data_IF_928000336470
#
_entry.id   IF_928000336470
#
_cell.length_a   1.000
_cell.length_b   1.000
_cell.length_c   1.000
_cell.angle_alpha   90.00
_cell.angle_beta   90.00
_cell.angle_gamma   90.00
#
_symmetry.space_group_name_H-M   'P 1'
#
loop_
_entity.id
_entity.type
_entity.pdbx_description
1 polymer ?
#
# COMPACT_ATOMS: atom_id res chain seq x y z
N UNK A 1 5.92 0.23 -14.05
CA UNK A 1 4.49 0.54 -15.08
C UNK A 1 3.30 -0.42 -14.58
N UNK A 2 2.87 -0.28 -13.84
CA UNK A 2 1.04 -0.73 -13.63
C UNK A 2 0.48 -1.58 -15.06
N UNK A 3 -0.60 -2.91 -14.76
CA UNK A 3 -1.11 -2.88 -15.48
C UNK A 3 -2.36 -2.46 -15.60
N UNK A 4 -3.33 -2.32 -16.69
CA UNK A 4 -5.00 -1.41 -16.99
C UNK A 4 -5.89 -2.15 -16.03
N UNK A 5 -6.01 -3.43 -15.67
CA UNK A 5 -6.66 -4.06 -15.48
C UNK A 5 -6.68 -4.25 -13.45
N UNK A 6 -6.11 -3.85 -13.25
CA UNK A 6 -5.75 -4.19 -11.20
C UNK A 6 -7.31 -3.88 -10.43
N UNK A 7 -7.62 -4.77 -10.24
CA UNK A 7 -8.52 -5.58 -9.08
C UNK A 7 -7.75 -5.56 -7.48
N UNK A 8 -8.32 -4.47 -6.91
CA UNK A 8 -7.73 -4.02 -5.37
C UNK A 8 -9.07 -5.11 -4.52
N UNK A 9 -8.65 -6.71 -4.03
CA UNK A 9 -9.06 -7.38 -3.09
C UNK A 9 -9.01 -7.55 -1.94
N UNK A 10 -8.29 -6.32 -1.61
CA UNK A 10 -8.48 -5.80 -0.22
C UNK A 10 -8.49 -4.42 0.11
N UNK A 11 -9.60 -3.95 -0.52
CA UNK A 11 -9.65 -2.67 -0.58
C UNK A 11 -10.39 -2.57 0.77
N UNK A 12 -9.98 -1.69 1.63
CA UNK A 12 -10.16 -0.96 3.08
C UNK A 12 -11.66 -0.36 2.25
N UNK A 13 -12.76 -0.62 3.12
CA UNK A 13 -14.25 0.00 3.03
C UNK A 13 -13.84 1.35 2.22
N UNK A 14 -14.17 1.52 0.93
CA UNK A 14 -13.88 3.10 0.36
C UNK A 14 -13.44 3.36 -1.06
N UNK A 15 -11.96 2.16 -0.75
CA UNK A 15 -10.90 2.53 -1.56
C UNK A 15 -12.00 1.99 -3.03
N UNK A 16 -11.37 2.98 -4.26
CA UNK A 16 -12.12 2.37 -5.39
C UNK A 16 -10.87 1.55 -5.70
N UNK A 17 -11.27 0.51 -7.16
CA UNK A 17 -10.20 0.02 -7.68
C UNK A 17 -9.74 0.28 -8.60
N UNK A 18 -8.12 0.23 -9.15
CA UNK A 18 -7.44 0.70 -10.05
C UNK A 18 -6.17 1.71 -9.55
N UNK A 19 -5.68 1.71 -10.48
CA UNK A 19 -4.31 2.04 -10.33
C UNK A 19 -3.89 3.72 -9.71
N UNK A 20 -4.65 4.30 -9.78
CA UNK A 20 -5.15 5.73 -9.04
C UNK A 20 -5.30 6.01 -7.49
N UNK A 21 -5.54 4.88 -7.31
CA UNK A 21 -6.31 4.26 -5.57
C UNK A 21 -4.71 4.14 -4.87
N UNK A 22 -3.99 3.32 -5.73
CA UNK A 22 -2.64 2.58 -5.49
C UNK A 22 -1.65 3.78 -5.35
N UNK A 23 -1.90 4.60 -6.46
CA UNK A 23 -0.91 5.97 -6.52
C UNK A 23 -1.19 6.83 -5.08
N UNK A 24 -2.72 7.42 -5.04
CA UNK A 24 -2.63 7.98 -3.61
C UNK A 24 -1.95 7.77 -2.79
N UNK A 25 -2.56 6.58 -2.38
CA UNK A 25 -2.13 5.46 -1.19
C UNK A 25 -0.60 5.81 -1.05
N UNK A 26 0.09 4.96 -2.03
CA UNK A 26 1.72 5.63 -2.25
C UNK A 26 2.53 6.90 -1.99
N UNK A 27 1.73 7.85 -2.33
CA UNK A 27 2.05 9.54 -2.10
C UNK A 27 1.69 9.84 -0.57
N UNK A 28 0.06 9.48 -0.18
CA UNK A 28 0.00 9.31 1.31
C UNK A 28 1.13 8.55 2.19
N UNK A 29 1.43 7.08 2.04
CA UNK A 29 2.36 6.67 2.51
C UNK A 29 3.76 7.29 2.99
N UNK A 30 4.07 7.74 1.81
CA UNK A 30 5.69 8.23 2.06
C UNK A 30 5.73 9.65 2.57
N UNK A 31 4.17 10.64 2.77
CA UNK A 31 4.52 11.68 3.24
C UNK A 31 4.46 11.53 4.79
N UNK A 32 3.28 10.39 5.24
CA UNK A 32 3.42 9.61 6.51
C UNK A 32 4.27 9.01 7.13
N UNK A 33 5.03 8.01 6.45
CA UNK A 33 6.69 7.46 6.87
C UNK A 33 7.32 7.45 5.85
N UNK A 34 8.10 8.74 5.84
CA UNK A 34 9.55 9.59 4.93
C UNK A 34 10.47 8.40 5.27
N UNK A 35 10.40 7.26 6.20
CA UNK A 35 11.19 6.66 6.50
C UNK A 35 11.02 5.34 6.05
N UNK A 36 10.16 5.05 5.29
CA UNK A 36 9.88 3.67 5.54
C UNK A 36 10.41 2.51 4.46
N UNK A 37 10.65 1.76 4.94
CA UNK A 37 10.82 0.73 3.92
C UNK A 37 9.92 -0.45 3.66
N UNK A 38 10.03 -0.82 2.53
CA UNK A 38 8.68 -1.86 2.26
C UNK A 38 9.37 -3.39 1.98
N UNK A 39 8.64 -4.07 1.95
CA UNK A 39 9.07 -5.64 1.57
C UNK A 39 8.11 -6.32 0.91
N UNK A 40 8.38 -6.71 -0.14
CA UNK A 40 7.25 -7.55 -0.29
C UNK A 40 7.84 -9.23 -0.18
N UNK A 41 7.07 -9.82 0.64
CA UNK A 41 7.16 -11.11 1.26
C UNK A 41 6.47 -12.31 0.26
N UNK A 42 5.60 -11.63 -0.47
CA UNK A 42 5.12 -12.64 -1.37
C UNK A 42 4.82 -12.05 -2.52
N UNK A 43 4.49 -13.29 -3.88
CA UNK A 43 4.15 -12.76 -5.02
C UNK A 43 3.88 -14.08 -5.99
N UNK A 44 2.64 -13.92 -6.09
CA UNK A 44 2.02 -14.84 -7.03
C UNK A 44 1.32 -14.62 -8.29
N UNK A 45 2.30 -15.28 -8.96
CA UNK A 45 1.81 -14.48 -10.67
C UNK A 45 1.12 -15.57 -11.35
N UNK A 46 -0.47 -15.64 -11.87
CA UNK A 46 -0.88 -16.60 -12.31
C UNK A 46 -1.56 -15.83 -13.93
N UNK A 47 -1.27 -16.18 -15.14
CA UNK A 47 -1.80 -15.75 -16.22
C UNK A 47 -1.07 -14.45 -16.30
N UNK A 48 -1.77 -13.28 -16.36
CA UNK A 48 -2.10 -11.84 -16.61
C UNK A 48 -2.22 -11.23 -15.43
N UNK A 49 -2.33 -11.87 -14.00
CA UNK A 49 -3.05 -11.07 -12.72
C UNK A 49 -1.39 -11.67 -12.18
N UNK A 50 -1.10 -10.71 -11.24
CA UNK A 50 -0.33 -10.78 -10.08
C UNK A 50 -0.67 -10.61 -8.96
N UNK A 51 -0.71 -11.20 -7.78
CA UNK A 51 -0.97 -10.87 -6.45
C UNK A 51 0.33 -10.53 -5.32
N UNK A 52 0.57 -9.60 -4.89
CA UNK A 52 1.79 -9.07 -3.79
C UNK A 52 1.25 -9.22 -2.05
N UNK A 53 1.87 -9.90 -1.44
CA UNK A 53 2.22 -9.33 -0.31
C UNK A 53 3.45 -8.71 0.13
N UNK A 54 3.20 -7.54 1.05
CA UNK A 54 3.79 -6.60 1.29
C UNK A 54 3.79 -6.26 2.90
N UNK A 55 4.87 -5.97 3.29
CA UNK A 55 4.96 -5.07 4.77
C UNK A 55 6.31 -3.55 4.45
N UNK A 56 5.55 -2.84 4.86
CA UNK A 56 5.75 -1.41 5.18
C UNK A 56 6.53 -0.79 6.79
N UNK A 57 7.80 -0.98 6.86
CA UNK A 57 8.06 -0.08 8.35
C UNK A 57 8.36 1.22 8.44
N UNK A 58 8.04 2.27 8.87
CA UNK A 58 8.41 3.68 9.35
C UNK A 58 7.97 4.47 10.13
N UNK A 59 8.66 5.47 10.50
CA UNK A 59 8.17 6.59 11.75
C UNK A 59 6.90 7.10 11.04
N UNK A 60 5.93 7.11 12.03
CA UNK A 60 4.60 7.82 11.29
C UNK A 60 4.41 9.37 11.89
N UNK A 61 4.67 10.11 11.13
CA UNK A 61 5.25 11.50 10.85
C UNK A 61 4.27 12.62 10.01
N UNK A 62 3.57 12.18 9.36
CA UNK A 62 2.03 12.62 9.18
C UNK A 62 0.81 12.05 8.85
N UNK A 63 -0.30 12.98 8.84
CA UNK A 63 -1.70 12.11 9.16
C UNK A 63 -1.31 10.53 8.21
N UNK A 64 -2.39 9.61 8.22
CA UNK A 64 -2.53 8.72 7.39
C UNK A 64 -3.63 7.83 7.69
N UNK A 65 -4.70 8.11 6.64
CA UNK A 65 -6.02 7.27 6.62
C UNK A 65 -6.83 7.91 7.90
N UNK A 66 -6.46 9.26 8.14
CA UNK A 66 -7.51 9.57 8.90
C UNK A 66 -6.67 9.82 10.98
N UNK A 67 -5.54 9.05 10.70
CA UNK A 67 -4.77 8.71 11.98
C UNK A 67 -4.06 9.50 12.36
N UNK A 68 -4.01 10.36 13.17
CA UNK A 68 -2.69 11.97 13.54
C UNK A 68 -1.55 11.29 13.84
N UNK A 69 -0.37 12.12 13.41
CA UNK A 69 0.89 11.15 13.50
C UNK A 69 1.14 10.99 14.84
N UNK A 70 2.08 10.11 15.02
CA UNK A 70 1.99 9.37 16.39
C UNK A 70 3.70 9.52 17.21
N UNK A 71 4.81 10.07 16.11
CA UNK A 71 5.86 9.84 15.53
C UNK A 71 6.47 8.41 16.60
N UNK A 72 5.63 7.37 16.30
CA UNK A 72 6.34 6.17 16.79
C UNK A 72 6.44 5.21 15.41
N UNK A 73 7.44 4.17 14.96
CA UNK A 73 7.68 3.29 14.47
C UNK A 73 6.62 2.34 13.93
N UNK A 74 5.79 2.46 12.81
CA UNK A 74 4.62 1.33 12.77
C UNK A 74 5.18 0.13 11.72
N UNK A 75 4.50 -0.71 11.79
CA UNK A 75 4.47 -1.86 10.64
C UNK A 75 3.40 -2.08 10.18
N UNK A 76 3.19 -1.90 8.93
CA UNK A 76 1.67 -1.69 8.32
C UNK A 76 1.79 -3.12 6.74
N UNK A 77 0.92 -4.32 6.88
CA UNK A 77 0.99 -5.31 5.88
C UNK A 77 -0.24 -4.79 5.51
N UNK A 78 0.08 -5.67 3.88
CA UNK A 78 -1.38 -5.34 2.74
C UNK A 78 -0.66 -6.51 2.06
N UNK A 79 -2.18 -6.50 1.36
CA UNK A 79 -2.14 -7.51 0.02
C UNK A 79 -2.24 -7.19 -1.07
N UNK A 80 -1.61 -6.63 -2.13
CA UNK A 80 -2.15 -6.24 -3.01
C UNK A 80 -2.34 -7.08 -4.83
N UNK A 81 -3.32 -6.67 -5.77
CA UNK A 81 -3.43 -7.33 -7.00
C UNK A 81 -3.44 -6.71 -7.93
N UNK A 82 -2.89 -6.80 -9.08
CA UNK A 82 -2.78 -6.32 -10.30
C UNK A 82 -3.70 -7.50 -11.05
#
# INVERSE_FOLDING_TARGET
MFASDVIDHNAALGQAPGRESLKQLNGGFRTALPDTQMTIDDMIAEGDKIVWRWTAQGTHLAPLMGIPPTNKRVTISGISSD
#
